data_IF_362521793774
#
_entry.id   IF_362521793774
#
_cell.length_a   1.000
_cell.length_b   1.000
_cell.length_c   1.000
_cell.angle_alpha   90.00
_cell.angle_beta   90.00
_cell.angle_gamma   90.00
#
_symmetry.space_group_name_H-M   'P 1'
#
loop_
_entity.id
_entity.type
_entity.pdbx_description
1 polymer ?
#
# COMPACT_ATOMS: atom_id res chain seq x y z
N UNK A 1 -14.29 -21.82 -31.27
CA UNK A 1 -13.84 -20.69 -30.82
C UNK A 1 -14.05 -20.70 -29.14
N UNK A 2 -12.48 -21.08 -28.53
CA UNK A 2 -12.55 -22.17 -27.35
C UNK A 2 -11.75 -20.42 -26.25
N UNK A 3 -13.08 -19.72 -25.73
CA UNK A 3 -12.64 -18.99 -24.46
C UNK A 3 -11.28 -19.61 -24.00
N UNK A 4 -10.31 -19.20 -23.70
CA UNK A 4 -9.37 -19.43 -22.50
C UNK A 4 -10.10 -19.02 -21.27
N UNK A 5 -10.32 -19.21 -20.22
CA UNK A 5 -11.24 -18.95 -19.34
C UNK A 5 -9.67 -18.43 -18.34
N UNK A 6 -9.47 -17.16 -18.48
CA UNK A 6 -7.91 -16.73 -17.68
C UNK A 6 -8.70 -17.27 -15.97
N UNK A 7 -8.04 -18.34 -15.52
CA UNK A 7 -8.73 -18.54 -14.28
C UNK A 7 -8.17 -17.44 -12.95
N UNK A 8 -9.30 -16.57 -12.82
CA UNK A 8 -8.59 -15.77 -11.24
C UNK A 8 -8.03 -16.40 -10.40
N UNK A 9 -6.47 -16.11 -10.62
CA UNK A 9 -5.51 -16.49 -9.71
C UNK A 9 -6.07 -16.15 -8.05
N UNK A 10 -6.55 -16.67 -7.03
CA UNK A 10 -7.15 -16.58 -6.29
C UNK A 10 -6.05 -15.65 -5.30
N UNK A 11 -6.21 -14.50 -4.55
CA UNK A 11 -5.43 -13.47 -3.81
C UNK A 11 -4.72 -14.87 -2.77
N UNK A 12 -3.59 -14.88 -2.70
CA UNK A 12 -2.69 -15.77 -1.55
C UNK A 12 -2.69 -15.05 -0.23
N UNK A 13 -4.12 -15.41 0.77
CA UNK A 13 -3.63 -14.44 1.50
C UNK A 13 -2.55 -14.85 2.63
N UNK A 14 -1.47 -14.79 2.57
CA UNK A 14 -0.39 -15.02 3.63
C UNK A 14 -0.52 -14.07 5.03
N UNK A 15 0.01 -15.30 5.68
CA UNK A 15 -0.05 -14.66 7.02
C UNK A 15 1.06 -14.16 7.74
N UNK A 16 2.45 -14.58 7.18
CA UNK A 16 3.57 -13.48 7.19
C UNK A 16 3.13 -12.06 6.75
N UNK A 17 2.95 -11.85 5.48
CA UNK A 17 2.39 -10.57 5.13
C UNK A 17 1.49 -9.93 5.70
N UNK A 18 0.45 -10.92 6.65
CA UNK A 18 -0.75 -9.99 7.03
C UNK A 18 -0.22 -9.32 8.36
N UNK A 19 0.91 -10.24 9.03
CA UNK A 19 1.50 -9.88 10.26
C UNK A 19 2.25 -8.40 9.95
N UNK A 20 3.18 -8.39 9.13
CA UNK A 20 4.21 -7.40 8.48
C UNK A 20 3.04 -6.50 8.19
N UNK A 21 2.20 -6.56 7.63
CA UNK A 21 1.26 -5.18 7.47
C UNK A 21 0.66 -4.42 8.70
N UNK A 22 0.24 -5.44 10.01
CA UNK A 22 -0.25 -5.07 11.01
C UNK A 22 1.19 -4.79 12.16
N UNK A 23 2.28 -5.11 11.45
CA UNK A 23 3.37 -4.28 13.06
C UNK A 23 3.41 -2.75 12.15
N UNK A 24 3.89 -3.00 10.61
CA UNK A 24 3.91 -1.70 10.18
C UNK A 24 3.16 -0.83 10.47
N UNK A 25 1.94 -0.96 10.18
CA UNK A 25 0.78 -0.02 10.51
C UNK A 25 1.05 0.64 12.34
N UNK A 26 1.40 -0.31 12.88
CA UNK A 26 1.34 -0.24 15.12
C UNK A 26 2.71 1.17 14.92
N UNK A 27 3.88 0.48 14.03
CA UNK A 27 4.77 1.64 13.73
C UNK A 27 4.56 3.16 13.40
N UNK A 28 3.29 3.27 12.15
CA UNK A 28 3.23 3.99 11.87
C UNK A 28 1.95 4.76 12.82
N UNK A 29 1.46 4.21 13.73
CA UNK A 29 0.49 5.26 14.58
C UNK A 29 1.92 5.52 15.81
N UNK A 30 3.07 4.90 16.15
CA UNK A 30 3.67 5.51 16.50
C UNK A 30 4.52 6.70 16.43
N UNK A 31 4.67 6.80 14.92
CA UNK A 31 5.41 8.19 14.77
C UNK A 31 4.40 9.20 14.55
N UNK A 32 3.21 8.99 13.92
CA UNK A 32 2.16 9.84 14.10
C UNK A 32 2.17 10.55 15.21
N UNK A 33 1.71 9.62 16.57
CA UNK A 33 2.06 10.09 17.82
C UNK A 33 3.24 10.83 18.31
N UNK A 34 4.39 10.58 18.18
CA UNK A 34 5.45 11.18 18.30
C UNK A 34 5.41 12.24 17.28
N UNK A 35 5.15 12.61 16.27
CA UNK A 35 5.34 13.71 15.34
C UNK A 35 4.07 14.83 15.77
N UNK A 36 2.85 14.36 16.25
CA UNK A 36 1.94 15.27 17.00
C UNK A 36 2.19 16.00 18.37
N UNK A 37 2.93 14.92 19.26
CA UNK A 37 3.89 15.46 20.08
C UNK A 37 4.99 16.51 20.24
N UNK A 38 5.54 16.10 19.25
CA UNK A 38 6.94 17.22 18.99
C UNK A 38 6.40 18.69 18.27
N UNK A 39 5.14 18.76 17.62
CA UNK A 39 4.33 19.68 17.05
C UNK A 39 3.58 20.45 18.31
N UNK A 40 3.37 19.88 19.05
CA UNK A 40 2.56 20.71 20.44
C UNK A 40 3.46 21.07 21.70
N UNK A 41 4.30 20.00 21.31
CA UNK A 41 5.49 20.66 22.48
C UNK A 41 6.58 21.57 22.24
N UNK A 42 6.51 21.95 20.76
CA UNK A 42 7.14 23.38 20.43
C UNK A 42 8.31 22.65 20.18
N UNK A 43 8.78 21.28 20.86
CA UNK A 43 9.93 20.64 20.07
C UNK A 43 10.57 20.20 19.26
N UNK A 44 9.99 20.07 18.22
CA UNK A 44 9.97 19.35 16.47
C UNK A 44 10.65 20.57 16.03
N UNK A 45 11.57 20.08 15.60
CA UNK A 45 12.77 20.99 14.81
C UNK A 45 12.33 20.36 13.08
N UNK A 46 12.41 21.03 11.90
CA UNK A 46 11.87 21.07 10.60
C UNK A 46 12.81 20.21 9.78
N UNK A 47 13.63 19.54 10.64
CA UNK A 47 14.25 18.04 9.66
C UNK A 47 14.05 17.10 10.28
N UNK A 48 13.71 17.27 11.78
CA UNK A 48 13.02 15.45 12.67
C UNK A 48 11.38 15.83 12.18
N UNK A 49 11.13 16.99 11.96
CA UNK A 49 9.37 16.50 11.73
C UNK A 49 9.43 15.85 10.26
N UNK A 50 10.22 16.79 9.18
CA UNK A 50 10.30 16.64 7.96
C UNK A 50 10.71 14.86 7.57
N UNK A 51 11.77 14.35 8.01
CA UNK A 51 12.08 12.82 8.29
C UNK A 51 11.36 12.21 8.77
N UNK A 52 10.31 12.61 9.74
CA UNK A 52 9.09 11.75 10.28
C UNK A 52 8.35 11.62 9.37
N UNK A 53 7.96 12.52 8.96
CA UNK A 53 6.39 12.68 7.83
C UNK A 53 7.12 12.18 6.28
N UNK A 54 8.24 11.98 6.18
CA UNK A 54 8.72 11.22 5.43
C UNK A 54 8.71 10.01 5.15
N UNK A 55 9.14 9.62 6.56
CA UNK A 55 8.62 8.09 6.89
C UNK A 55 7.45 7.55 7.01
N UNK A 56 6.38 8.31 6.89
CA UNK A 56 4.88 7.94 7.35
C UNK A 56 4.78 7.46 6.08
N UNK A 57 5.61 8.60 4.71
CA UNK A 57 4.43 8.06 3.57
C UNK A 57 5.42 6.91 3.29
N UNK A 58 6.49 7.00 3.48
CA UNK A 58 7.29 5.47 2.92
C UNK A 58 6.75 4.84 3.35
N UNK A 59 6.16 4.12 4.56
CA UNK A 59 5.79 3.29 5.10
C UNK A 59 4.77 2.96 4.76
N UNK A 60 3.74 4.05 4.77
CA UNK A 60 1.98 4.24 4.24
C UNK A 60 2.37 2.94 2.59
N UNK A 61 3.25 3.36 1.63
CA UNK A 61 3.43 3.32 0.06
C UNK A 61 3.60 2.04 0.33
N UNK A 62 4.52 1.44 1.25
CA UNK A 62 5.13 -0.20 1.22
C UNK A 62 3.64 -1.04 2.01
N UNK A 63 3.04 -0.66 2.37
CA UNK A 63 1.87 -1.09 3.12
C UNK A 63 0.94 -1.07 2.02
N UNK A 64 0.63 -0.25 1.17
CA UNK A 64 -0.04 -0.55 0.28
C UNK A 64 0.16 -1.33 -1.01
N UNK A 65 1.65 -1.13 -1.42
CA UNK A 65 1.99 -2.23 -2.23
C UNK A 65 1.84 -4.01 -2.13
N UNK A 66 2.11 -3.69 -0.48
CA UNK A 66 2.15 -5.22 -0.02
C UNK A 66 0.58 -5.83 0.02
N UNK A 67 -0.62 -4.50 0.82
CA UNK A 67 -2.05 -5.02 0.03
C UNK A 67 -2.28 -5.48 -0.52
N UNK A 68 -2.08 -4.36 -2.03
CA UNK A 68 -2.53 -4.57 -3.35
C UNK A 68 -1.73 -6.15 -3.38
N UNK A 69 -0.74 -6.50 -3.32
CA UNK A 69 0.11 -7.73 -4.02
C UNK A 69 -0.53 -9.46 -2.98
N UNK A 70 -1.01 -9.05 -1.99
CA UNK A 70 -1.26 -9.99 -1.60
C UNK A 70 -2.62 -10.39 -0.87
N UNK A 71 -3.46 -9.20 -1.34
CA UNK A 71 -4.93 -8.96 -1.07
C UNK A 71 -5.76 -8.45 -1.94
N UNK A 72 -5.48 -7.92 -2.65
CA UNK A 72 -6.36 -7.78 -3.63
C UNK A 72 -6.10 -8.71 -4.99
N UNK A 73 -7.14 -9.30 -5.19
CA UNK A 73 -7.42 -10.43 -6.75
C UNK A 73 -7.28 -8.86 -7.73
N UNK A 74 -5.62 -9.27 -8.46
CA UNK A 74 -5.71 -8.25 -9.29
C UNK A 74 -6.68 -9.15 -10.41
N UNK A 75 -7.55 -8.58 -10.86
CA UNK A 75 -8.55 -8.77 -12.18
C UNK A 75 -7.49 -8.25 -13.89
N UNK A 76 -6.49 -9.29 -14.05
CA UNK A 76 -6.08 -9.14 -15.67
C UNK A 76 -7.89 -8.85 -16.24
N UNK A 77 -7.95 -7.58 -16.20
CA UNK A 77 -8.85 -7.17 -17.15
C UNK A 77 -7.99 -6.31 -18.25
N UNK A 78 -8.12 -7.76 -19.43
CA UNK A 78 -7.36 -7.98 -20.56
C UNK A 78 -8.63 -6.15 -21.20
N UNK A 79 -8.13 -5.47 -20.76
CA UNK A 79 -9.00 -4.18 -21.61
C UNK A 79 -8.77 -4.98 -23.41
N UNK A 80 -9.74 -5.37 -24.36
CA UNK A 80 -10.03 -6.03 -25.11
C UNK A 80 -9.60 -4.95 -26.36
N UNK A 81 -8.44 -4.47 -26.11
CA UNK A 81 -7.73 -3.47 -27.27
C UNK A 81 -8.22 -4.04 -28.54
N UNK A 82 -8.76 -4.65 -28.95
CA UNK A 82 -8.98 -5.28 -30.54
C UNK A 82 -10.09 -4.55 -31.11
N UNK A 83 -10.64 -4.03 -30.37
CA UNK A 83 -11.97 -2.85 -31.17
C UNK A 83 -10.86 -1.82 -31.39
N UNK A 84 -10.13 -2.00 -33.00
CA UNK A 84 -9.85 -0.85 -33.72
C UNK A 84 -10.42 0.69 -33.45
N UNK A 85 -9.89 1.44 -33.19
CA UNK A 85 -10.62 3.11 -33.84
C UNK A 85 -11.19 2.55 -34.90
N UNK A 86 -12.15 2.90 -35.26
CA UNK A 86 -12.69 2.86 -36.54
C UNK A 86 -13.21 4.36 -36.48
N UNK A 87 -12.25 5.12 -37.24
CA UNK A 87 -13.01 6.14 -38.05
C UNK A 87 -13.77 5.88 -38.74
#
# INVERSE_FOLDING_TARGET
MSFDVLQEKKPSYSISAMIVIVFLAAILLGIGIAFAYLLISGKGNDYIMGTLLAFVFLIAGIEVVLYARYFVAFREVSEDREEELLW
#
